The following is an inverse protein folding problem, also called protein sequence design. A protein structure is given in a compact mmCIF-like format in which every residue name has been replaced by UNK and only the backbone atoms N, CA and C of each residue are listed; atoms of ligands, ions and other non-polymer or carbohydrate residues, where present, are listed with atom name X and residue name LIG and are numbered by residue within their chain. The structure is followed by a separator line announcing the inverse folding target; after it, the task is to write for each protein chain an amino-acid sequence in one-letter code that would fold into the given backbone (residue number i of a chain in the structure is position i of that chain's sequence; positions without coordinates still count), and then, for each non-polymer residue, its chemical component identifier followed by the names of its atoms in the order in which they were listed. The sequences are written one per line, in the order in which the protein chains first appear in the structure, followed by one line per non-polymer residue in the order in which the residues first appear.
data_IF_947946999747
#
_entry.id   IF_947946999747
#
_cell.length_a   1.000
_cell.length_b   1.000
_cell.length_c   1.000
_cell.angle_alpha   90.00
_cell.angle_beta   90.00
_cell.angle_gamma   90.00
#
_symmetry.space_group_name_H-M   'P 1'
#
loop_
_entity.id
_entity.type
_entity.pdbx_description
1 polymer ?
#
# COMPACT_ATOMS: atom_id res chain seq x y z
N UNK A 1 10.94 -9.81 -9.67
CA UNK A 1 10.83 -8.37 -8.86
C UNK A 1 11.71 -7.86 -7.91
N UNK A 2 12.18 -6.53 -7.80
CA UNK A 2 13.12 -5.68 -6.67
C UNK A 2 12.42 -5.45 -5.29
N UNK A 3 13.08 -5.59 -4.45
CA UNK A 3 12.77 -5.26 -3.48
C UNK A 3 12.80 -3.55 -3.21
N UNK A 4 11.88 -3.17 -2.60
CA UNK A 4 10.68 -2.08 -2.88
C UNK A 4 9.76 -1.82 -2.67
N UNK A 5 9.43 -0.52 -2.64
CA UNK A 5 7.72 0.41 -2.25
C UNK A 5 6.71 0.43 -4.00
N UNK A 6 5.63 0.45 -3.68
CA UNK A 6 4.52 0.75 -4.86
C UNK A 6 3.94 1.54 -3.72
N UNK A 7 3.72 2.84 -3.98
CA UNK A 7 2.74 3.77 -3.69
C UNK A 7 1.48 3.92 -4.20
N UNK A 8 0.45 3.63 -3.88
CA UNK A 8 -1.35 3.62 -4.23
C UNK A 8 -2.00 5.08 -3.56
N UNK A 9 -2.29 5.89 -4.27
CA UNK A 9 -3.43 6.47 -3.60
C UNK A 9 -5.07 6.64 -4.12
N UNK A 10 -5.70 5.99 -3.27
CA UNK A 10 -6.94 5.60 -3.19
C UNK A 10 -8.17 6.19 -2.41
N UNK A 11 -9.24 6.51 -3.24
CA UNK A 11 -10.47 6.73 -2.88
C UNK A 11 -11.25 5.21 -2.17
N UNK A 12 -11.80 5.39 -1.10
CA UNK A 12 -12.82 4.03 -0.50
C UNK A 12 -13.98 4.27 -0.88
N UNK A 13 -14.49 3.23 -1.57
CA UNK A 13 -15.86 2.87 -2.14
C UNK A 13 -16.87 2.84 -1.69
N UNK A 14 -17.81 2.76 -1.83
CA UNK A 14 -19.18 2.70 -0.85
C UNK A 14 -19.19 1.47 -0.26
N UNK A 15 -18.20 0.42 -0.83
CA UNK A 15 -18.60 -1.05 0.39
C UNK A 15 -17.53 -0.93 1.64
N UNK A 16 -16.41 -0.20 1.53
CA UNK A 16 -15.34 0.27 2.85
C UNK A 16 -13.58 -0.63 2.04
N UNK A 17 -14.17 -0.25 0.49
CA UNK A 17 -12.74 -1.51 -0.31
C UNK A 17 -11.89 0.08 -1.20
N UNK A 18 -11.06 -0.39 -1.38
CA UNK A 18 -9.98 -0.11 -2.33
C UNK A 18 -9.92 -0.84 -3.49
N UNK A 19 -9.37 -0.58 -4.68
CA UNK A 19 -9.00 -1.24 -5.68
C UNK A 19 -7.32 -1.04 -6.25
N UNK A 20 -6.48 -2.14 -5.29
CA UNK A 20 -4.68 -2.12 -5.84
C UNK A 20 -4.75 -2.88 -7.09
N UNK A 21 -3.97 -2.94 -7.80
CA UNK A 21 -3.88 -3.90 -8.87
C UNK A 21 -4.64 -4.78 -9.19
N UNK A 22 -6.19 -4.52 -9.69
CA UNK A 22 -7.29 -5.23 -9.55
C UNK A 22 -7.60 -5.80 -8.51
N UNK A 23 -7.23 -6.06 -7.53
CA UNK A 23 -7.31 -6.77 -6.08
C UNK A 23 -8.49 -5.75 -5.32
N UNK A 24 -9.49 -6.26 -5.15
CA UNK A 24 -10.37 -5.59 -3.97
C UNK A 24 -10.44 -5.83 -2.45
N UNK A 25 -10.06 -4.81 -1.69
CA UNK A 25 -9.33 -4.74 -0.50
C UNK A 25 -10.25 -4.12 0.82
N UNK A 26 -10.53 -5.05 1.50
CA UNK A 26 -11.49 -3.77 2.45
C UNK A 26 -10.72 -3.47 3.55
N UNK A 27 -10.63 -1.99 4.20
CA UNK A 27 -10.15 -0.93 4.51
C UNK A 27 -11.06 -0.82 5.70
N UNK A 28 -12.66 -0.98 5.57
CA UNK A 28 -13.05 -0.47 6.55
C UNK A 28 -14.21 0.62 6.62
N UNK A 29 -15.51 0.60 6.98
CA UNK A 29 -17.00 1.34 6.09
C UNK A 29 -16.87 2.67 6.70
N UNK A 30 -15.90 2.84 8.23
CA UNK A 30 -15.81 4.44 8.72
C UNK A 30 -14.76 5.31 7.60
N UNK A 31 -14.03 5.07 6.54
CA UNK A 31 -13.26 5.24 5.85
C UNK A 31 -13.76 5.84 4.16
N UNK A 32 -15.15 5.65 3.99
CA UNK A 32 -16.29 5.49 2.85
C UNK A 32 -15.70 6.98 2.12
N UNK A 33 -15.62 7.30 0.82
CA UNK A 33 -15.36 8.65 0.69
C UNK A 33 -14.05 9.17 0.24
N UNK A 34 -13.21 8.73 1.51
CA UNK A 34 -11.83 9.45 1.87
C UNK A 34 -11.25 8.88 1.47
N UNK A 35 -9.58 9.31 1.07
CA UNK A 35 -8.36 8.91 0.44
C UNK A 35 -7.61 8.36 1.34
N UNK A 36 -7.05 7.22 1.13
CA UNK A 36 -6.17 6.23 1.50
C UNK A 36 -4.83 5.94 0.95
N UNK A 37 -3.57 6.05 1.43
CA UNK A 37 -2.44 5.39 1.09
C UNK A 37 -2.34 3.85 1.46
N UNK A 38 -2.46 2.80 0.04
CA UNK A 38 -2.01 1.87 -0.53
C UNK A 38 -0.56 1.69 -0.63
N UNK A 39 0.53 1.16 0.63
CA UNK A 39 1.77 0.50 0.07
C UNK A 39 2.47 -1.32 -0.10
N UNK A 40 2.34 -1.35 -1.24
CA UNK A 40 2.86 -2.23 -1.07
C UNK A 40 4.46 -2.70 -0.84
N UNK A 41 4.97 -3.24 -0.09
CA UNK A 41 5.96 -3.91 0.21
C UNK A 41 6.82 -5.05 -0.42
N UNK A 42 7.93 -4.78 -1.49
CA UNK A 42 7.82 -5.96 -1.83
C UNK A 42 8.66 -7.14 -1.44
N UNK A 43 9.68 -6.38 -0.38
CA UNK A 43 10.61 -7.09 0.19
C UNK A 43 9.59 -8.00 1.21
N UNK A 44 8.98 -7.27 2.02
CA UNK A 44 8.42 -8.25 2.81
C UNK A 44 7.43 -8.82 2.48
N UNK A 45 6.69 -8.87 1.38
CA UNK A 45 5.58 -9.66 1.27
C UNK A 45 4.39 -9.55 1.65
N UNK A 46 3.79 -7.74 1.29
CA UNK A 46 3.18 -7.11 2.72
C UNK A 46 2.01 -6.15 2.15
N UNK A 47 1.16 -5.56 2.48
CA UNK A 47 0.43 -4.34 2.10
C UNK A 47 0.18 -3.95 3.05
N UNK A 48 0.10 -2.32 3.28
CA UNK A 48 -0.15 -1.38 4.20
C UNK A 48 -0.89 -0.12 3.90
N UNK A 49 -1.88 -0.49 4.71
CA UNK A 49 -3.32 1.02 4.30
C UNK A 49 -3.10 1.99 5.42
N UNK A 50 -2.37 3.47 5.23
CA UNK A 50 -2.29 4.34 5.36
C UNK A 50 -3.79 5.15 5.38
N UNK A 51 -3.77 6.26 6.70
CA UNK A 51 -5.01 6.81 6.44
C UNK A 51 -4.56 8.08 7.34
N UNK A 52 -4.43 9.63 6.74
CA UNK A 52 -4.64 10.83 7.60
C UNK A 52 -5.66 11.62 7.60
N UNK A 53 -6.03 11.30 8.69
CA UNK A 53 -7.14 12.47 9.05
C UNK A 53 -6.87 13.82 8.65
N UNK A 54 -7.64 14.91 8.76
CA UNK A 54 -7.08 15.88 8.53
C UNK A 54 -6.95 16.74 9.75
N UNK A 55 -7.31 16.54 11.01
CA UNK A 55 -7.31 17.38 11.98
C UNK A 55 -5.25 16.58 12.68
N UNK A 56 -5.36 15.13 12.02
CA UNK A 56 -4.04 14.70 12.04
C UNK A 56 -2.74 14.83 11.06
N UNK A 57 -1.53 14.79 12.34
CA UNK A 57 0.35 15.51 11.30
C UNK A 57 0.74 14.21 10.69
N UNK A 58 0.22 13.27 11.15
CA UNK A 58 0.81 11.55 11.19
C UNK A 58 -0.26 10.93 10.52
N UNK A 59 0.21 10.24 9.30
CA UNK A 59 -0.44 9.37 8.84
C UNK A 59 -0.17 7.77 9.86
N UNK A 60 -1.17 7.08 10.14
CA UNK A 60 -1.20 5.68 10.43
C UNK A 60 -1.93 4.55 9.88
N UNK A 61 -0.84 3.76 9.95
CA UNK A 61 -1.39 2.45 9.39
C UNK A 61 -2.84 1.49 9.90
N UNK A 62 -3.62 1.75 8.86
CA UNK A 62 -4.88 1.36 9.59
C UNK A 62 -5.58 -0.09 9.16
N UNK A 63 -4.65 -0.38 8.07
CA UNK A 63 -5.06 -2.09 7.80
C UNK A 63 -3.38 -2.57 7.39
N UNK A 64 -2.98 -3.99 7.22
CA UNK A 64 -2.10 -4.57 6.84
C UNK A 64 -2.64 -5.77 6.38
N UNK A 65 -2.04 -6.23 5.45
CA UNK A 65 -2.67 -7.58 4.34
C UNK A 65 -1.23 -8.25 4.08
N UNK A 66 -1.37 -9.17 3.97
CA UNK A 66 -0.12 -10.13 3.82
C UNK A 66 -0.42 -10.36 2.02
N UNK A 67 0.82 -10.13 1.34
CA UNK A 67 0.86 -9.53 -0.22
C UNK A 67 1.74 -10.75 -1.43
N UNK A 68 1.00 -11.95 -1.51
CA UNK A 68 1.75 -12.69 -2.01
C UNK A 68 2.39 -12.20 -3.47
N UNK A 69 3.42 -12.76 -3.77
CA UNK A 69 3.97 -12.19 -5.23
C UNK A 69 4.49 -13.53 -5.91
N UNK A 70 4.15 -13.56 -6.95
CA UNK A 70 4.75 -14.99 -7.71
C UNK A 70 6.32 -15.02 -8.48
N UNK A 71 6.86 -13.64 -8.28
CA UNK A 71 7.67 -13.77 -8.47
C UNK A 71 8.95 -13.39 -7.23
N UNK A 72 10.04 -13.96 -7.37
CA UNK A 72 11.16 -13.98 -6.44
C UNK A 72 11.45 -12.32 -6.24
N UNK A 73 12.19 -11.99 -5.02
CA UNK A 73 12.25 -10.20 -5.18
C UNK A 73 13.90 -10.16 -4.47
N UNK A 74 14.47 -9.85 -5.56
CA UNK A 74 16.12 -9.68 -5.61
C UNK A 74 15.84 -8.21 -4.54
N UNK A 75 17.36 -8.21 -4.08
CA UNK A 75 17.76 -7.06 -3.88
C UNK A 75 17.79 -5.85 -4.67
N UNK A 76 17.93 -4.67 -3.99
CA UNK A 76 18.00 -3.27 -4.82
C UNK A 76 19.36 -3.59 -5.59
N UNK A 77 19.86 -3.44 -6.76
CA UNK A 77 21.07 -2.97 -7.23
C UNK A 77 21.21 -1.84 -7.33
N UNK A 78 22.21 -1.02 -6.40
CA UNK A 78 22.41 0.18 -6.18
C UNK A 78 23.76 0.80 -6.54
N UNK A 79 24.30 -0.36 -6.98
CA UNK A 79 25.63 -0.07 -8.10
C UNK A 79 25.66 0.28 -9.27
N UNK A 80 24.53 0.14 -9.66
CA UNK A 80 23.84 1.40 -11.09
C UNK A 80 24.10 2.33 -11.30
N UNK A 81 23.82 3.20 -10.08
CA UNK A 81 24.23 4.60 -9.84
C UNK A 81 25.38 4.98 -9.73
N UNK A 82 26.61 4.24 -9.35
CA UNK A 82 27.96 4.50 -8.86
C UNK A 82 28.18 5.25 -10.52
N UNK A 83 28.38 6.86 -10.34
CA UNK A 83 29.10 7.17 -11.65
C UNK A 83 30.34 8.22 -10.94
#
# INVERSE_FOLDING_TARGET
MTDGNVHFIRQVDSGGRINVLNEALKVGEEFISEYVWATIWTGKRKMEVYYRAKDQNVAVVIEEFEYDLNEEVEPRRDDIWKT
#
